data_IF_677076665298
#
_entry.id   IF_677076665298
#
_cell.length_a   1.000
_cell.length_b   1.000
_cell.length_c   1.000
_cell.angle_alpha   90.00
_cell.angle_beta   90.00
_cell.angle_gamma   90.00
#
_symmetry.space_group_name_H-M   'P 1'
#
loop_
_entity.id
_entity.type
_entity.pdbx_description
1 polymer ?
#
# COMPACT_ATOMS: atom_id res chain seq x y z
N UNK A 1 -10.80 32.05 7.01
CA UNK A 1 -10.32 33.54 7.69
C UNK A 1 -9.22 32.30 9.16
N UNK A 2 -7.75 32.63 8.94
CA UNK A 2 -7.18 32.31 9.45
C UNK A 2 -6.54 33.51 10.97
N UNK A 3 -6.64 34.69 10.65
CA UNK A 3 -6.43 35.32 11.71
C UNK A 3 -7.20 36.75 10.78
N UNK A 4 -7.78 38.20 11.98
CA UNK A 4 -8.58 38.74 11.21
C UNK A 4 -7.98 39.83 10.47
N UNK A 5 -8.83 40.20 9.48
CA UNK A 5 -8.36 40.60 7.86
C UNK A 5 -6.71 39.70 6.90
N UNK A 6 -7.11 38.24 7.65
CA UNK A 6 -5.95 36.94 6.75
C UNK A 6 -7.08 36.29 6.41
N UNK A 7 -6.05 36.20 5.33
CA UNK A 7 -7.13 34.56 4.45
C UNK A 7 -5.58 33.79 3.66
N UNK A 8 -6.04 32.42 4.34
CA UNK A 8 -5.31 31.21 3.87
C UNK A 8 -6.37 30.34 2.69
N UNK A 9 -6.28 30.16 1.53
CA UNK A 9 -6.60 29.96 -0.09
C UNK A 9 -6.45 27.80 0.69
N UNK A 10 -7.71 27.56 0.30
CA UNK A 10 -7.39 25.89 0.16
C UNK A 10 -6.67 25.33 -0.92
N UNK A 11 -5.89 24.69 -0.32
CA UNK A 11 -4.79 24.47 -1.86
C UNK A 11 -4.27 23.18 -1.50
N UNK A 12 -3.27 22.64 -2.49
CA UNK A 12 -2.64 21.15 -2.47
C UNK A 12 -1.34 21.32 -2.43
N UNK A 13 -0.61 20.05 -2.06
CA UNK A 13 0.47 19.38 -1.95
C UNK A 13 0.63 18.37 -2.96
N UNK A 14 0.92 18.25 -4.31
CA UNK A 14 0.98 16.81 -5.00
C UNK A 14 2.85 16.45 -5.01
N UNK A 15 3.23 14.78 -4.78
CA UNK A 15 4.11 14.44 -4.90
C UNK A 15 4.23 13.51 -5.90
N UNK A 16 5.41 13.34 -6.61
CA UNK A 16 5.69 12.11 -7.38
C UNK A 16 7.23 11.52 -6.82
N UNK A 17 6.50 9.66 -6.60
CA UNK A 17 7.62 9.16 -6.61
C UNK A 17 8.16 8.07 -7.46
N UNK A 18 8.99 8.57 -8.10
CA UNK A 18 9.50 7.45 -9.42
C UNK A 18 10.83 6.45 -8.87
N UNK A 19 10.23 5.26 -9.31
CA UNK A 19 11.19 3.99 -8.36
C UNK A 19 11.17 3.19 -9.76
N UNK A 20 12.43 2.91 -10.02
CA UNK A 20 12.79 1.93 -10.56
C UNK A 20 12.53 0.45 -10.07
N UNK A 21 12.23 -0.10 -10.62
CA UNK A 21 11.74 -1.40 -9.53
C UNK A 21 12.61 -2.79 -9.89
N UNK A 22 13.10 -3.41 -9.13
CA UNK A 22 13.93 -4.54 -9.69
C UNK A 22 13.79 -5.60 -8.14
N UNK A 23 12.21 -6.09 -8.58
CA UNK A 23 12.39 -6.95 -6.93
C UNK A 23 13.12 -8.55 -7.74
N UNK A 24 13.83 -8.97 -6.76
CA UNK A 24 14.51 -10.46 -6.92
C UNK A 24 14.80 -10.94 -7.91
N UNK A 25 15.42 -9.69 -8.72
CA UNK A 25 16.40 -9.66 -10.17
C UNK A 25 17.79 -10.19 -10.12
N UNK A 26 17.79 -11.44 -10.33
CA UNK A 26 19.10 -11.38 -10.99
C UNK A 26 19.63 -11.12 -12.36
N UNK A 27 21.29 -11.05 -12.77
CA UNK A 27 20.77 -10.97 -13.71
C UNK A 27 21.46 -11.84 -15.07
N UNK A 28 20.48 -11.20 -15.91
CA UNK A 28 19.84 -11.93 -17.16
C UNK A 28 18.23 -12.49 -16.66
N UNK A 29 17.88 -12.84 -15.73
CA UNK A 29 16.29 -13.28 -15.39
C UNK A 29 15.25 -11.78 -15.99
N UNK A 30 13.98 -12.54 -16.26
CA UNK A 30 12.98 -11.90 -16.71
C UNK A 30 12.84 -11.03 -15.52
N UNK A 31 12.13 -9.71 -15.92
CA UNK A 31 11.57 -8.58 -15.34
C UNK A 31 11.05 -8.72 -14.05
N UNK A 32 10.03 -7.32 -13.96
CA UNK A 32 9.25 -7.46 -12.80
C UNK A 32 7.90 -7.36 -13.96
N UNK A 33 6.51 -7.42 -12.85
CA UNK A 33 5.35 -7.38 -13.49
C UNK A 33 4.60 -6.49 -12.34
N UNK A 34 3.30 -5.98 -12.62
CA UNK A 34 2.94 -5.27 -11.29
C UNK A 34 1.56 -5.87 -11.56
N UNK A 35 0.64 -6.17 -9.98
CA UNK A 35 -0.55 -6.69 -9.99
C UNK A 35 -1.04 -5.82 -9.19
N UNK A 36 -2.48 -5.10 -9.43
CA UNK A 36 -3.57 -4.35 -8.76
C UNK A 36 -4.20 -5.72 -7.67
N UNK A 37 -4.39 -5.51 -6.71
CA UNK A 37 -5.33 -6.22 -5.51
C UNK A 37 -6.46 -5.38 -4.90
N UNK A 38 -7.38 -5.82 -5.40
CA UNK A 38 -8.61 -5.43 -4.49
C UNK A 38 -9.59 -6.73 -3.83
N UNK A 39 -10.38 -5.87 -2.43
CA UNK A 39 -10.60 -7.01 -1.53
C UNK A 39 -12.26 -6.63 -2.32
N UNK A 40 -13.04 -7.78 -2.53
CA UNK A 40 -13.93 -7.61 -2.60
C UNK A 40 -14.59 -8.43 -1.56
N UNK A 41 -16.53 -8.15 -1.36
CA UNK A 41 -17.37 -9.09 -0.84
C UNK A 41 -17.66 -10.33 -1.35
N UNK A 42 -17.81 -11.52 -0.67
CA UNK A 42 -18.29 -12.45 -1.18
C UNK A 42 -20.21 -12.58 -1.53
N UNK A 43 -20.51 -13.17 -2.67
CA UNK A 43 -21.92 -12.47 -2.79
C UNK A 43 -22.50 -13.48 -1.30
N UNK A 44 -24.08 -13.65 -1.06
CA UNK A 44 -24.70 -14.19 -0.27
C UNK A 44 -25.00 -15.41 -0.74
N UNK A 45 -24.90 -16.33 -0.40
CA UNK A 45 -24.87 -17.93 -0.97
C UNK A 45 -24.99 -19.28 0.09
N UNK A 46 -25.15 -20.34 -0.77
CA UNK A 46 -24.55 -21.82 0.37
C UNK A 46 -23.21 -21.54 0.90
N UNK A 47 -22.89 -21.31 -0.22
CA UNK A 47 -21.31 -21.15 0.19
C UNK A 47 -20.46 -19.64 1.23
N UNK A 48 -21.94 -19.05 1.85
CA UNK A 48 -21.33 -17.57 2.54
C UNK A 48 -22.69 -17.86 3.34
N UNK A 49 -23.00 -18.28 3.77
CA UNK A 49 -24.27 -18.55 4.84
C UNK A 49 -24.27 -17.21 5.58
N UNK A 50 -23.29 -16.94 6.26
CA UNK A 50 -23.10 -15.73 7.26
C UNK A 50 -22.74 -14.73 6.11
N UNK A 51 -22.46 -14.64 5.21
CA UNK A 51 -22.38 -13.09 4.95
C UNK A 51 -21.52 -12.27 5.18
N UNK A 52 -20.18 -13.35 5.81
CA UNK A 52 -19.18 -12.31 6.16
C UNK A 52 -17.47 -12.45 5.55
N UNK A 53 -18.07 -13.44 4.32
CA UNK A 53 -16.91 -13.93 3.82
C UNK A 53 -16.83 -12.34 2.78
N UNK A 54 -14.84 -12.27 2.19
CA UNK A 54 -14.15 -11.21 1.69
C UNK A 54 -13.01 -12.11 1.54
N UNK A 55 -12.65 -11.40 -0.33
CA UNK A 55 -11.24 -12.06 -0.78
C UNK A 55 -10.38 -10.79 -1.41
N UNK A 56 -9.30 -11.36 -1.55
CA UNK A 56 -8.38 -10.87 -2.55
C UNK A 56 -9.18 -11.21 -3.93
N UNK A 57 -9.37 -10.33 -4.62
CA UNK A 57 -9.19 -10.01 -6.06
C UNK A 57 -7.55 -9.55 -7.05
N UNK A 58 -7.07 -10.54 -7.49
CA UNK A 58 -5.94 -10.08 -8.34
C UNK A 58 -6.16 -9.69 -9.95
N UNK A 59 -5.44 -8.31 -10.36
CA UNK A 59 -5.50 -7.87 -12.06
C UNK A 59 -4.56 -7.67 -12.36
N UNK A 60 -3.53 -8.73 -13.09
CA UNK A 60 -2.38 -8.35 -13.88
C UNK A 60 -2.47 -7.35 -15.04
N UNK A 61 -1.64 -6.08 -14.70
CA UNK A 61 -1.85 -4.83 -15.22
C UNK A 61 -0.67 -5.11 -16.67
N UNK A 62 -0.59 -5.64 -17.51
CA UNK A 62 -0.33 -5.14 -18.86
C UNK A 62 0.45 -4.78 -19.83
N UNK A 63 -0.25 -3.63 -19.29
CA UNK A 63 0.38 -1.84 -20.52
C UNK A 63 0.11 -0.81 -20.12
N UNK A 64 0.67 -0.16 -20.34
CA UNK A 64 0.76 1.60 -19.63
C UNK A 64 -0.62 1.74 -19.11
N UNK A 65 -1.32 1.63 -20.31
CA UNK A 65 -2.62 1.86 -20.17
C UNK A 65 -3.77 1.28 -18.59
N UNK A 66 -3.59 -0.09 -18.99
CA UNK A 66 -3.74 -0.59 -17.81
C UNK A 66 -3.41 -0.19 -16.95
N UNK A 67 -2.49 -0.03 -16.64
CA UNK A 67 -1.55 0.44 -15.19
C UNK A 67 -2.44 2.08 -14.78
N UNK A 68 -2.80 2.51 -15.33
CA UNK A 68 -3.31 3.88 -15.23
C UNK A 68 -4.52 3.66 -14.13
N UNK A 69 -3.61 3.79 -12.57
CA UNK A 69 -4.86 3.10 -11.73
C UNK A 69 -5.02 4.69 -10.62
N UNK A 70 -5.99 4.81 -10.03
CA UNK A 70 -6.09 5.43 -8.52
C UNK A 70 -6.27 4.77 -7.60
N UNK A 71 -5.64 5.48 -6.74
CA UNK A 71 -6.24 4.40 -5.18
C UNK A 71 -7.61 4.62 -4.56
N UNK A 72 -7.84 3.52 -4.38
CA UNK A 72 -9.64 2.95 -3.83
C UNK A 72 -9.50 2.46 -1.99
N UNK A 73 -9.60 3.57 -1.18
CA UNK A 73 -9.85 2.77 -0.17
C UNK A 73 -11.08 2.34 0.69
N UNK A 74 -11.60 2.02 -0.69
CA UNK A 74 -13.31 1.42 -0.03
C UNK A 74 -12.89 -0.24 -0.55
N UNK A 75 -12.30 -0.59 -1.77
CA UNK A 75 -11.45 -1.61 -1.99
C UNK A 75 -10.33 -2.43 -1.76
N UNK A 76 -9.86 -1.65 -0.36
CA UNK A 76 -8.33 -1.40 -0.04
C UNK A 76 -6.95 -1.43 -1.20
N UNK A 77 -7.88 -0.68 -2.37
CA UNK A 77 -6.66 -1.26 -3.16
C UNK A 77 -5.00 -0.98 -3.00
N UNK A 78 -4.69 -2.03 -3.34
CA UNK A 78 -2.80 -1.69 -3.45
C UNK A 78 -2.09 -2.48 -4.43
N UNK A 79 -0.86 -2.51 -4.94
CA UNK A 79 -0.45 -2.66 -5.86
C UNK A 79 0.93 -3.59 -5.43
N UNK A 80 0.94 -4.78 -6.18
CA UNK A 80 2.26 -5.44 -5.92
C UNK A 80 3.17 -5.68 -7.42
N UNK A 81 4.51 -5.77 -7.08
CA UNK A 81 5.68 -5.49 -7.97
C UNK A 81 6.14 -6.46 -7.57
N UNK A 82 5.74 -7.81 -8.86
CA UNK A 82 6.41 -8.78 -8.45
C UNK A 82 7.72 -9.75 -9.36
N UNK A 83 8.27 -10.69 -9.35
CA UNK A 83 8.99 -11.31 -10.28
C UNK A 83 8.33 -11.66 -11.43
N UNK A 84 8.54 -11.88 -12.29
CA UNK A 84 7.60 -12.06 -13.79
C UNK A 84 8.09 -13.64 -13.99
N UNK A 85 9.27 -14.34 -13.73
CA UNK A 85 9.18 -15.45 -13.82
C UNK A 85 8.39 -16.68 -12.43
N UNK A 86 7.52 -17.28 -12.88
CA UNK A 86 6.50 -17.88 -12.28
C UNK A 86 7.09 -19.21 -12.01
N UNK A 87 8.44 -20.02 -12.67
CA UNK A 87 9.03 -20.94 -11.73
C UNK A 87 9.42 -21.23 -10.04
N UNK A 88 9.76 -20.06 -10.29
CA UNK A 88 10.80 -19.83 -8.81
C UNK A 88 9.88 -19.29 -7.74
N UNK A 89 9.74 -19.80 -6.91
CA UNK A 89 8.49 -19.39 -5.83
C UNK A 89 9.25 -19.29 -4.63
N UNK A 90 8.60 -18.42 -3.54
CA UNK A 90 9.21 -18.91 -2.14
C UNK A 90 8.58 -20.43 -1.52
N UNK A 91 9.13 -20.67 -0.23
CA UNK A 91 8.13 -21.88 0.47
C UNK A 91 7.07 -22.21 0.54
N UNK A 92 6.39 -21.03 0.45
CA UNK A 92 5.00 -21.01 0.34
C UNK A 92 3.88 -21.36 -1.23
N UNK A 93 5.18 -21.06 -1.98
CA UNK A 93 4.31 -21.31 -3.68
C UNK A 93 3.49 -19.58 -3.04
N UNK A 94 4.32 -18.69 -3.20
CA UNK A 94 3.80 -17.22 -3.62
C UNK A 94 5.34 -16.67 -4.61
N UNK A 95 4.53 -15.80 -5.33
CA UNK A 95 5.76 -15.19 -5.94
C UNK A 95 6.62 -13.71 -5.24
N UNK A 96 7.76 -13.92 -5.34
CA UNK A 96 8.51 -12.94 -4.69
C UNK A 96 8.44 -11.40 -5.02
N UNK A 97 7.50 -10.80 -3.93
CA UNK A 97 6.84 -9.42 -4.56
C UNK A 97 6.92 -8.31 -3.39
N UNK A 98 7.13 -6.71 -3.79
CA UNK A 98 6.69 -5.74 -3.04
C UNK A 98 5.99 -5.28 -3.02
N UNK A 99 4.96 -4.76 -1.85
CA UNK A 99 3.93 -4.29 -2.40
C UNK A 99 3.91 -2.74 -2.25
N UNK A 100 3.22 -2.16 -2.59
CA UNK A 100 3.15 -0.62 -2.61
C UNK A 100 1.35 -0.37 -2.06
N UNK A 101 1.79 0.04 -0.61
CA UNK A 101 0.54 0.57 0.32
C UNK A 101 0.48 2.04 0.21
N UNK A 102 -0.52 2.62 -0.25
CA UNK A 102 -1.09 3.91 -0.42
C UNK A 102 -1.12 4.43 0.80
N UNK A 103 -0.44 5.61 1.37
CA UNK A 103 -1.07 6.47 2.46
C UNK A 103 -2.23 7.17 2.00
N UNK A 104 -2.58 8.34 3.11
CA UNK A 104 -3.38 8.82 2.62
C UNK A 104 -3.40 9.98 1.22
N UNK A 105 -4.17 9.96 0.50
CA UNK A 105 -4.34 10.49 -0.87
C UNK A 105 -5.30 11.57 -1.11
N UNK A 106 -4.94 12.14 -2.24
CA UNK A 106 -6.40 12.99 -3.00
C UNK A 106 -6.06 13.31 -3.90
N UNK A 107 -7.40 13.02 -5.00
CA UNK A 107 -7.18 13.22 -6.51
C UNK A 107 -7.02 14.94 -6.55
N UNK A 108 -6.48 15.02 -7.85
CA UNK A 108 -6.88 16.66 -8.16
C UNK A 108 -7.39 17.47 -8.21
N UNK A 109 -8.97 16.82 -7.92
CA UNK A 109 -9.91 17.67 -7.66
C UNK A 109 -10.08 18.99 -8.12
N UNK A 110 -10.23 19.20 -9.53
CA UNK A 110 -10.25 19.92 -10.48
C UNK A 110 -10.79 20.05 -11.71
N UNK A 111 -11.49 20.80 -12.12
CA UNK A 111 -12.45 20.54 -13.56
C UNK A 111 -11.55 19.73 -14.34
N UNK A 112 -11.98 19.28 -15.62
CA UNK A 112 -11.39 18.45 -16.57
C UNK A 112 -10.20 19.65 -17.59
N UNK A 113 -10.90 21.19 -17.84
CA UNK A 113 -10.60 21.51 -18.48
C UNK A 113 -9.47 22.94 -17.99
N UNK A 114 -9.28 22.23 -16.45
CA UNK A 114 -8.41 23.28 -16.04
C UNK A 114 -6.87 23.50 -16.41
N UNK A 115 -6.66 24.95 -16.84
CA UNK A 115 -5.22 25.05 -17.49
C UNK A 115 -3.89 24.51 -16.70
N UNK A 116 -4.38 24.51 -15.42
CA UNK A 116 -2.82 23.78 -14.91
C UNK A 116 -2.75 22.10 -14.97
N UNK A 117 -3.73 21.39 -15.32
CA UNK A 117 -3.83 20.14 -15.69
C UNK A 117 -3.07 19.76 -16.80
N UNK A 118 -3.26 20.32 -18.05
CA UNK A 118 -2.15 20.45 -18.74
C UNK A 118 -0.66 20.82 -18.82
N UNK A 119 -0.38 21.28 -17.57
CA UNK A 119 1.17 21.24 -17.04
C UNK A 119 1.47 20.50 -16.39
N UNK A 120 0.23 19.45 -15.75
CA UNK A 120 0.53 18.52 -14.46
C UNK A 120 -0.36 17.51 -14.47
N UNK A 121 -0.01 17.01 -15.94
CA UNK A 121 -1.19 15.48 -16.54
C UNK A 121 -0.69 14.30 -15.54
N UNK A 122 0.27 14.36 -14.61
CA UNK A 122 0.81 13.34 -13.82
C UNK A 122 -0.37 13.44 -13.11
N UNK A 123 -1.05 14.15 -12.81
CA UNK A 123 -1.99 14.42 -11.23
C UNK A 123 -3.65 13.49 -11.97
N UNK A 124 -3.30 13.52 -13.38
CA UNK A 124 -4.62 12.18 -13.53
C UNK A 124 -4.19 10.85 -13.63
N UNK A 125 -3.60 10.32 -14.41
CA UNK A 125 -2.88 9.41 -14.04
C UNK A 125 -1.53 9.41 -15.16
N UNK A 126 -0.32 8.43 -15.04
CA UNK A 126 0.81 8.43 -15.31
C UNK A 126 1.08 7.97 -16.81
N UNK A 127 0.86 8.64 -17.84
CA UNK A 127 1.08 7.98 -19.38
C UNK A 127 1.43 8.95 -20.22
N UNK A 128 2.18 8.91 -21.21
CA UNK A 128 3.03 9.56 -22.67
C UNK A 128 2.64 8.39 -23.64
N UNK A 129 2.63 7.03 -23.75
CA UNK A 129 2.64 5.73 -24.97
C UNK A 129 2.06 4.46 -23.88
N UNK A 130 1.12 3.84 -25.29
CA UNK A 130 0.23 2.70 -24.48
C UNK A 130 1.33 1.19 -24.28
N UNK A 131 2.62 1.23 -23.77
CA UNK A 131 3.50 0.20 -23.92
C UNK A 131 3.48 -0.87 -23.51
N UNK A 132 3.93 -1.66 -23.58
CA UNK A 132 3.60 -3.61 -22.71
C UNK A 132 4.43 -3.53 -21.66
N UNK A 133 3.91 -4.05 -20.24
CA UNK A 133 4.93 -3.97 -18.81
C UNK A 133 4.98 -5.40 -18.11
N UNK A 134 4.70 -6.38 -19.39
CA UNK A 134 4.83 -7.54 -19.38
C UNK A 134 6.62 -7.79 -19.90
N UNK A 135 7.13 -8.54 -18.83
CA UNK A 135 8.65 -8.80 -19.53
C UNK A 135 9.34 -7.93 -19.26
N UNK A 136 8.59 -6.49 -18.72
CA UNK A 136 9.59 -5.36 -18.78
C UNK A 136 10.36 -4.26 -17.57
N UNK A 137 11.32 -3.85 -17.60
CA UNK A 137 12.15 -2.78 -17.10
C UNK A 137 10.73 -1.89 -16.26
N UNK A 138 10.13 -2.09 -15.39
CA UNK A 138 9.41 -1.63 -14.12
C UNK A 138 9.89 -0.61 -13.45
N UNK A 139 8.77 1.30 -14.15
CA UNK A 139 9.50 2.02 -13.23
C UNK A 139 7.87 2.54 -12.70
N UNK A 140 7.57 2.49 -11.52
CA UNK A 140 6.63 2.81 -10.82
C UNK A 140 6.65 4.35 -10.32
N UNK A 141 5.15 5.20 -10.65
CA UNK A 141 5.27 6.47 -10.74
C UNK A 141 4.11 6.85 -10.05
N UNK A 142 4.42 6.69 -8.52
CA UNK A 142 3.61 6.93 -7.20
C UNK A 142 2.95 8.32 -6.86
N UNK A 143 1.81 9.21 -7.36
CA UNK A 143 1.33 10.26 -7.20
C UNK A 143 0.61 10.16 -5.68
N UNK A 144 1.03 11.11 -4.60
CA UNK A 144 -0.19 10.70 -3.62
C UNK A 144 0.45 12.84 -3.14
N UNK A 145 -0.80 13.27 -2.27
CA UNK A 145 -0.90 14.47 -1.91
C UNK A 145 -2.28 14.40 -0.83
N UNK A 146 -2.21 15.58 -0.70
CA UNK A 146 -3.28 15.99 0.66
C UNK A 146 -3.61 17.24 0.06
N UNK A 147 -5.16 17.53 0.35
CA UNK A 147 -6.04 18.45 0.06
C UNK A 147 -5.59 19.71 1.55
N UNK A 148 -5.18 20.43 2.07
CA UNK A 148 -5.30 21.66 2.84
C UNK A 148 -5.75 22.58 3.25
N UNK A 149 -6.75 22.45 3.82
CA UNK A 149 -7.55 23.06 4.38
C UNK A 149 -7.40 24.16 5.61
N UNK A 150 -6.35 25.24 5.22
CA UNK A 150 -5.90 25.95 6.42
C UNK A 150 -6.73 26.15 7.46
N UNK A 151 -6.16 26.01 8.77
CA UNK A 151 -6.57 26.07 10.67
C UNK A 151 -6.09 26.95 11.05
N UNK A 152 -6.81 27.44 12.10
CA UNK A 152 -6.71 28.65 12.76
C UNK A 152 -4.65 28.12 13.42
N UNK A 153 -4.70 26.78 13.79
CA UNK A 153 -3.53 26.45 14.55
C UNK A 153 -2.48 26.40 13.35
N UNK A 154 -2.39 26.45 12.36
CA UNK A 154 -1.43 26.46 10.96
C UNK A 154 -0.91 28.01 11.42
N UNK A 155 -1.42 28.69 12.26
CA UNK A 155 -1.09 30.09 11.84
C UNK A 155 -0.57 30.45 13.52
N UNK A 156 0.62 31.29 13.46
CA UNK A 156 1.48 31.75 12.55
C UNK A 156 2.81 30.79 11.90
N UNK A 157 2.98 29.78 12.53
CA UNK A 157 3.80 28.61 11.65
C UNK A 157 3.00 27.39 12.05
N UNK A 158 2.87 26.47 10.58
CA UNK A 158 1.96 25.78 10.88
C UNK A 158 3.22 24.17 11.72
N UNK A 159 2.42 23.58 12.03
CA UNK A 159 2.86 22.21 12.84
C UNK A 159 3.06 21.00 11.44
N UNK A 160 4.07 20.50 11.53
CA UNK A 160 4.17 19.30 10.26
C UNK A 160 3.26 18.80 10.17
N UNK A 161 2.85 18.54 8.60
CA UNK A 161 1.78 17.44 8.45
C UNK A 161 2.73 16.15 7.57
N UNK A 162 2.55 15.04 8.04
CA UNK A 162 3.44 14.14 7.58
C UNK A 162 2.55 13.48 6.21
N UNK A 163 2.90 12.89 5.34
CA UNK A 163 2.23 12.51 4.18
C UNK A 163 3.67 11.40 3.84
N UNK A 164 3.06 10.13 3.39
CA UNK A 164 4.21 9.46 2.77
C UNK A 164 2.80 7.89 2.18
N UNK A 165 3.81 6.85 1.91
CA UNK A 165 3.58 5.74 1.77
C UNK A 165 4.48 4.40 2.10
N UNK A 166 4.26 3.03 1.94
CA UNK A 166 5.15 1.96 2.48
C UNK A 166 5.10 1.31 1.61
N UNK A 167 6.40 0.76 1.13
CA UNK A 167 6.89 -0.57 0.42
C UNK A 167 7.12 -2.06 1.21
N UNK A 168 6.08 -3.07 1.34
CA UNK A 168 6.50 -4.03 2.11
C UNK A 168 6.51 -4.98 1.64
N UNK A 169 7.55 -5.98 2.14
CA UNK A 169 7.64 -7.51 1.38
C UNK A 169 6.47 -7.88 1.31
N UNK A 170 6.20 -8.97 -0.21
CA UNK A 170 5.02 -9.71 0.03
C UNK A 170 5.79 -11.10 -0.72
N UNK A 171 5.15 -11.90 0.42
CA UNK A 171 6.13 -13.14 0.07
C UNK A 171 7.88 -13.42 -0.45
N UNK A 172 8.35 -12.38 0.28
CA UNK A 172 9.71 -11.78 -0.27
C UNK A 172 10.32 -12.39 0.54
N UNK A 173 10.00 -13.26 1.75
CA UNK A 173 10.83 -14.10 2.83
C UNK A 173 10.13 -15.00 3.12
N UNK A 174 11.06 -16.43 3.29
CA UNK A 174 10.11 -17.51 3.80
C UNK A 174 9.74 -17.43 5.17
N UNK A 175 9.95 -16.59 5.79
CA UNK A 175 9.12 -16.54 7.32
C UNK A 175 9.89 -14.82 7.61
N UNK A 176 9.32 -14.33 8.73
CA UNK A 176 9.88 -13.00 9.25
C UNK A 176 10.96 -13.22 9.84
N UNK A 177 11.52 -12.06 8.46
CA UNK A 177 13.10 -11.53 8.36
C UNK A 177 13.71 -10.73 9.35
N UNK A 178 12.60 -10.63 10.59
CA UNK A 178 13.71 -10.80 11.95
C UNK A 178 13.03 -11.73 13.00
N UNK A 179 13.13 -12.35 12.69
CA UNK A 179 12.76 -13.78 13.59
C UNK A 179 13.93 -14.07 14.46
N UNK A 180 15.32 -13.84 14.06
CA UNK A 180 16.28 -13.50 14.89
C UNK A 180 17.13 -12.17 15.27
N UNK A 181 16.20 -11.54 15.17
CA UNK A 181 16.20 -10.52 16.10
C UNK A 181 16.21 -10.22 17.36
N UNK A 182 17.26 -10.13 18.42
CA UNK A 182 17.21 -10.31 20.54
C UNK A 182 16.34 -9.34 20.71
N UNK A 183 15.63 -9.94 21.95
CA UNK A 183 15.08 -8.92 22.37
C UNK A 183 15.77 -8.05 23.04
N UNK A 184 14.92 -6.70 23.35
CA UNK A 184 15.85 -5.34 24.15
C UNK A 184 15.71 -5.92 25.69
N UNK A 185 17.21 -5.68 26.12
CA UNK A 185 17.67 -6.46 27.70
C UNK A 185 16.60 -6.21 28.24
N UNK A 186 15.79 -5.09 28.08
CA UNK A 186 14.90 -4.33 29.73
C UNK A 186 13.19 -5.50 29.39
N UNK A 187 13.14 -6.45 28.50
CA UNK A 187 12.42 -7.62 28.35
C UNK A 187 12.34 -9.00 29.21
N UNK A 188 13.49 -9.07 29.33
CA UNK A 188 14.44 -10.84 29.83
C UNK A 188 13.85 -10.71 31.82
N UNK A 189 13.99 -9.91 32.35
CA UNK A 189 13.82 -9.83 33.94
C UNK A 189 11.81 -10.11 34.18
N UNK A 190 11.00 -9.72 33.89
CA UNK A 190 9.58 -9.72 34.27
C UNK A 190 9.17 -11.11 33.97
N UNK A 191 9.40 -12.13 33.34
CA UNK A 191 9.35 -13.35 33.23
C UNK A 191 9.59 -14.74 33.86
N UNK A 192 11.01 -14.29 34.57
CA UNK A 192 11.27 -15.28 35.53
C UNK A 192 10.96 -15.64 36.96
N UNK A 193 10.39 -13.97 37.18
CA UNK A 193 9.84 -14.01 38.98
C UNK A 193 8.18 -13.97 39.21
N UNK A 194 7.68 -14.77 38.30
CA UNK A 194 6.09 -15.29 38.01
C UNK A 194 5.40 -16.38 37.98
N UNK A 195 6.37 -17.41 38.06
CA UNK A 195 5.65 -18.94 38.34
C UNK A 195 5.74 -19.58 39.43
N UNK A 196 4.86 -18.73 40.73
CA UNK A 196 4.62 -19.52 41.43
C UNK A 196 3.01 -20.50 40.47
N UNK A 197 3.05 -22.06 40.90
CA UNK A 197 2.19 -22.90 40.18
C UNK A 197 1.11 -22.52 41.28
N UNK A 198 -0.40 -22.37 40.17
CA UNK A 198 -1.22 -21.91 40.95
C UNK A 198 -1.95 -23.34 39.91
N UNK A 199 -2.86 -24.47 41.01
CA UNK A 199 -3.34 -25.74 40.15
C UNK A 199 -4.42 -24.84 39.46
N UNK A 200 -4.48 -25.07 38.29
CA UNK A 200 -6.00 -25.18 37.59
C UNK A 200 -6.75 -25.38 37.92
N UNK A 201 -8.05 -24.67 38.06
CA UNK A 201 -9.55 -25.44 38.41
C UNK A 201 -10.01 -25.45 36.91
N UNK A 202 -10.88 -26.73 36.79
CA UNK A 202 -11.33 -27.61 35.72
C UNK A 202 -12.78 -26.99 34.73
N UNK A 203 -12.31 -26.58 33.85
CA UNK A 203 -13.20 -26.95 32.48
C UNK A 203 -13.95 -25.51 32.40
N UNK A 204 -13.81 -24.99 30.59
CA UNK A 204 -14.86 -25.32 30.26
C UNK A 204 -14.38 -25.28 28.73
N UNK A 205 -14.90 -25.99 28.09
CA UNK A 205 -14.76 -26.54 26.87
C UNK A 205 -15.38 -25.49 25.84
N UNK A 206 -14.67 -24.81 24.82
CA UNK A 206 -15.43 -23.60 24.03
C UNK A 206 -15.40 -24.87 22.77
N UNK A 207 -16.88 -25.09 22.46
CA UNK A 207 -16.73 -25.57 20.59
C UNK A 207 -16.55 -24.26 19.58
N UNK A 208 -16.32 -24.70 19.07
CA UNK A 208 -16.76 -24.02 17.67
C UNK A 208 -17.78 -24.54 16.84
#
# INVERSE_FOLDING_TARGET
>A
MIAPGLYAPVHRHFFVARMYMAVDRKPGEAHNQVVEVNVKVEEPGKDNVHNNAFYAEETLLRSELEAMRDCDPFLARHWIVMKFETRTVNRNRQLTGCRLVPGSNCLPLAGPEAKFMRRAAFLNHNLWQNRSLEEADIVLWYVFGIAHVPRLEDWPVMPVELIGFMLQPHGFFNCSPAVDVPPNACETDAKENDVKERPLPSGVIAKL
#
